data_IF_479718491429
#
_entry.id   IF_479718491429
#
_cell.length_a   1.000
_cell.length_b   1.000
_cell.length_c   1.000
_cell.angle_alpha   90.00
_cell.angle_beta   90.00
_cell.angle_gamma   90.00
#
_symmetry.space_group_name_H-M   'P 1'
#
loop_
_entity.id
_entity.type
_entity.pdbx_description
1 polymer ?
#
# COMPACT_ATOMS: atom_id res chain seq x y z
N UNK A 1 -12.34 -2.60 12.08
CA UNK A 1 -11.17 -2.05 11.08
C UNK A 1 -11.99 -1.66 9.81
N UNK A 2 -11.63 -0.69 9.42
CA UNK A 2 -11.91 -0.25 7.81
C UNK A 2 -10.61 -0.27 7.13
N UNK A 3 -10.63 -0.43 5.54
CA UNK A 3 -9.11 0.12 4.55
C UNK A 3 -9.66 -0.07 3.21
N UNK A 4 -8.89 0.06 2.85
CA UNK A 4 -8.68 -0.24 1.28
C UNK A 4 -8.10 -1.21 0.53
N UNK A 5 -8.30 -1.54 -0.96
CA UNK A 5 -7.53 -2.74 -1.53
C UNK A 5 -6.34 -2.53 -1.85
N UNK A 6 -6.16 -1.33 -1.89
CA UNK A 6 -4.71 -1.14 -1.85
C UNK A 6 -3.93 -0.72 -0.77
N UNK A 7 -4.42 -1.89 0.81
CA UNK A 7 -3.35 -2.06 1.60
C UNK A 7 -2.28 -3.42 1.65
N UNK A 8 -2.84 -3.97 0.53
CA UNK A 8 -2.21 -5.37 -0.03
C UNK A 8 -1.59 -6.05 1.37
N UNK A 9 -2.88 -6.30 2.15
CA UNK A 9 -2.70 -7.16 3.18
C UNK A 9 -2.61 -8.85 2.61
N UNK A 10 -2.26 -9.46 3.03
CA UNK A 10 -2.34 -11.34 2.89
C UNK A 10 -4.24 -11.33 2.94
N UNK A 11 -4.53 -11.84 2.60
CA UNK A 11 -6.27 -12.10 2.89
C UNK A 11 -6.27 -12.86 3.78
N UNK A 12 -5.46 -14.11 4.31
CA UNK A 12 -5.59 -14.74 5.50
C UNK A 12 -5.69 -13.49 7.12
N UNK A 13 -4.77 -12.56 6.59
CA UNK A 13 -4.81 -11.14 8.07
C UNK A 13 -5.82 -10.69 8.04
N UNK A 14 -6.29 -10.29 6.77
CA UNK A 14 -7.54 -9.29 6.60
C UNK A 14 -8.86 -10.28 7.32
N UNK A 15 -8.88 -11.75 6.68
CA UNK A 15 -10.07 -12.85 7.43
C UNK A 15 -9.69 -12.96 8.96
N UNK A 16 -9.05 -12.86 9.64
CA UNK A 16 -8.18 -13.67 10.77
C UNK A 16 -8.79 -12.20 11.54
N UNK A 17 -8.02 -10.86 11.28
CA UNK A 17 -8.73 -9.56 11.83
C UNK A 17 -9.94 -9.02 11.71
N UNK A 18 -11.25 -9.48 10.60
CA UNK A 18 -12.25 -9.54 10.16
C UNK A 18 -12.03 -7.42 9.68
N UNK A 19 -11.11 -7.62 8.94
CA UNK A 19 -10.98 -6.12 8.06
C UNK A 19 -11.98 -5.87 7.33
N UNK A 20 -12.82 -5.03 7.14
CA UNK A 20 -13.53 -4.49 6.12
C UNK A 20 -12.76 -3.69 4.82
N UNK A 21 -12.96 -4.18 3.62
CA UNK A 21 -12.19 -3.82 2.71
C UNK A 21 -12.65 -2.66 1.87
N UNK A 22 -12.67 -1.82 1.38
CA UNK A 22 -13.50 -0.94 0.48
C UNK A 22 -12.39 -1.07 -1.18
N UNK A 23 -13.04 -1.80 -2.13
CA UNK A 23 -12.77 -1.91 -3.50
C UNK A 23 -12.09 -0.55 -3.92
N UNK A 24 -11.55 -0.55 -4.71
CA UNK A 24 -10.96 0.13 -5.47
C UNK A 24 -11.39 -0.05 -6.69
N UNK A 25 -11.80 0.66 -7.90
CA UNK A 25 -12.42 0.18 -9.51
C UNK A 25 -10.98 0.30 -10.34
N UNK A 26 -10.48 -0.94 -11.29
CA UNK A 26 -9.33 -0.60 -12.37
C UNK A 26 -10.83 -0.57 -13.76
N UNK A 27 -10.72 -0.09 -14.76
CA UNK A 27 -11.67 0.72 -15.09
C UNK A 27 -11.01 0.55 -16.47
N UNK A 28 -11.37 -0.56 -17.12
CA UNK A 28 -11.14 -0.82 -18.69
C UNK A 28 -12.18 -0.38 -19.78
N UNK A 29 -12.13 -0.10 -20.95
CA UNK A 29 -13.14 0.83 -21.97
C UNK A 29 -14.55 -0.15 -21.73
N UNK A 30 -14.20 -1.78 -21.95
CA UNK A 30 -15.13 -2.37 -21.96
C UNK A 30 -16.07 -2.70 -20.31
N UNK A 31 -15.48 -2.33 -19.26
CA UNK A 31 -15.86 -2.82 -17.77
C UNK A 31 -15.02 -2.07 -16.80
N UNK A 32 -16.11 -1.65 -15.97
CA UNK A 32 -15.39 -1.31 -14.61
C UNK A 32 -14.94 -3.17 -13.34
N UNK A 33 -14.06 -3.39 -13.38
CA UNK A 33 -13.60 -4.23 -11.81
C UNK A 33 -13.41 -3.80 -11.13
N UNK A 34 -13.53 -4.95 -9.74
CA UNK A 34 -13.43 -4.16 -8.28
C UNK A 34 -12.06 -5.39 -7.86
N UNK A 35 -11.11 -4.37 -7.54
CA UNK A 35 -10.16 -4.43 -7.29
C UNK A 35 -9.82 -5.72 -6.11
N UNK A 36 -9.18 -6.84 -6.42
CA UNK A 36 -9.07 -8.01 -5.64
C UNK A 36 -10.34 -8.90 -5.65
N UNK A 37 -11.59 -8.27 -6.27
CA UNK A 37 -12.96 -9.04 -6.22
C UNK A 37 -13.35 -9.50 -7.51
N UNK A 38 -12.84 -9.33 -8.47
CA UNK A 38 -13.10 -9.61 -9.82
C UNK A 38 -11.95 -9.19 -10.56
N UNK A 39 -10.97 -8.98 -10.54
CA UNK A 39 -9.46 -9.07 -10.92
C UNK A 39 -8.39 -8.89 -10.26
N UNK A 40 -7.87 -9.71 -10.85
CA UNK A 40 -6.47 -10.41 -10.30
C UNK A 40 -4.86 -9.43 -10.90
N UNK A 41 -3.91 -9.26 -10.06
CA UNK A 41 -2.88 -8.63 -10.54
C UNK A 41 -2.48 -9.09 -11.60
N UNK A 42 -2.32 -10.23 -11.69
CA UNK A 42 -1.76 -10.91 -13.18
C UNK A 42 -3.01 -10.56 -14.88
N UNK A 43 -4.04 -10.45 -14.39
CA UNK A 43 -4.81 -10.51 -15.40
C UNK A 43 -4.57 -9.04 -15.81
N UNK A 44 -4.33 -7.97 -15.10
CA UNK A 44 -4.01 -6.76 -15.15
C UNK A 44 -2.24 -6.73 -15.86
N UNK A 45 -0.93 -7.26 -15.45
CA UNK A 45 -0.39 -7.69 -16.08
C UNK A 45 -0.01 -8.31 -17.30
N UNK A 46 -0.87 -8.97 -17.62
CA UNK A 46 -1.17 -9.65 -18.54
C UNK A 46 -1.52 -8.57 -19.73
N UNK A 47 -2.63 -8.53 -20.12
CA UNK A 47 -3.00 -6.97 -20.61
C UNK A 47 -2.32 -5.93 -21.22
N UNK A 48 -1.56 -5.53 -20.07
CA UNK A 48 -0.34 -4.07 -20.38
C UNK A 48 0.43 -4.61 -21.16
N UNK A 49 1.29 -3.89 -22.28
CA UNK A 49 1.26 -2.55 -22.76
C UNK A 49 0.12 -1.89 -23.55
N UNK A 50 -0.70 -3.59 -24.29
CA UNK A 50 -1.46 -3.00 -25.32
C UNK A 50 -3.00 -2.19 -24.90
N UNK A 51 -3.54 -2.85 -23.66
CA UNK A 51 -5.02 -2.37 -23.21
C UNK A 51 -3.87 -1.56 -21.73
N UNK A 52 -4.32 -0.26 -21.36
CA UNK A 52 -3.59 0.38 -19.77
C UNK A 52 -4.93 0.60 -19.24
N UNK A 53 -5.38 0.27 -18.14
CA UNK A 53 -6.81 0.71 -17.73
C UNK A 53 -6.36 2.12 -16.69
N UNK A 54 -7.64 2.77 -16.21
CA UNK A 54 -7.58 3.42 -15.67
C UNK A 54 -8.07 3.24 -13.80
N UNK A 55 -8.00 4.09 -12.55
CA UNK A 55 -8.32 3.63 -11.67
C UNK A 55 -9.26 4.71 -11.01
N UNK A 56 -10.45 4.02 -10.04
CA UNK A 56 -10.87 4.93 -9.36
C UNK A 56 -11.11 4.47 -8.13
N UNK A 57 -11.32 5.73 -6.59
CA UNK A 57 -11.88 5.39 -5.83
C UNK A 57 -12.53 4.64 -5.85
N UNK A 58 -13.67 4.31 -4.05
CA UNK A 58 -14.94 3.88 -4.00
C UNK A 58 -15.79 4.97 -4.66
N UNK A 59 -17.30 4.18 -4.59
CA UNK A 59 -18.55 4.90 -4.71
C UNK A 59 -18.62 5.66 -3.42
N UNK A 60 -19.76 6.78 -3.74
CA UNK A 60 -20.28 7.29 -2.04
C UNK A 60 -21.19 6.38 -1.88
N UNK A 61 -21.38 5.73 -2.70
CA UNK A 61 -23.03 4.33 -2.03
C UNK A 61 -22.55 3.25 -1.82
N UNK A 62 -20.99 2.89 -2.10
CA UNK A 62 -19.81 1.08 -2.05
C UNK A 62 -19.92 1.72 -0.26
N UNK A 63 -18.96 3.38 0.11
CA UNK A 63 -18.89 3.56 1.66
C UNK A 63 -19.89 3.84 2.22
N UNK A 64 -20.59 4.33 1.51
CA UNK A 64 -22.19 4.55 2.69
C UNK A 64 -22.78 3.20 3.15
N UNK A 65 -22.70 2.11 1.56
CA UNK A 65 -23.53 0.74 2.37
C UNK A 65 -22.36 -0.03 3.09
N UNK A 66 -21.15 0.22 2.95
CA UNK A 66 -20.46 -0.62 3.84
C UNK A 66 -20.33 0.45 5.45
N UNK A 67 -20.29 0.64 5.58
CA UNK A 67 -21.03 1.76 6.80
C UNK A 67 -22.31 1.12 7.52
N UNK A 68 -23.37 1.34 6.75
CA UNK A 68 -24.17 0.91 6.94
C UNK A 68 -24.83 -1.15 7.24
N UNK A 69 -23.57 -1.59 6.76
CA UNK A 69 -23.60 -3.06 6.95
C UNK A 69 -22.85 -3.14 8.37
N UNK A 70 -21.21 -2.02 8.76
CA UNK A 70 -20.94 -2.16 9.74
C UNK A 70 -21.53 -2.31 11.18
N UNK A 71 -22.61 -0.49 10.77
CA UNK A 71 -23.51 0.12 11.88
C UNK A 71 -24.87 -1.54 11.87
N UNK A 72 -25.14 -2.19 11.47
CA UNK A 72 -26.22 -3.13 11.68
C UNK A 72 -25.37 -4.71 11.79
N UNK A 73 -24.14 -4.76 12.45
CA UNK A 73 -23.26 -6.24 12.76
C UNK A 73 -23.39 -5.02 14.35
N UNK A 74 -23.56 -4.05 14.64
CA UNK A 74 -23.56 -3.75 16.12
C UNK A 74 -22.26 -3.19 16.68
N UNK A 75 -21.48 -2.32 15.73
CA UNK A 75 -20.28 -1.60 16.08
C UNK A 75 -20.85 -0.61 16.26
N UNK A 76 -20.06 0.02 17.30
CA UNK A 76 -20.32 1.92 17.76
C UNK A 76 -18.98 2.33 17.29
N UNK A 77 -17.98 1.75 16.83
CA UNK A 77 -16.56 2.39 16.81
C UNK A 77 -16.32 1.97 15.53
N UNK A 78 -15.59 2.79 14.53
CA UNK A 78 -14.94 2.38 13.04
C UNK A 78 -14.03 3.08 12.90
N UNK A 79 -12.62 2.52 13.20
CA UNK A 79 -11.10 2.73 12.45
C UNK A 79 -11.16 2.81 11.06
N UNK A 80 -10.89 3.42 10.18
CA UNK A 80 -11.21 3.43 8.77
C UNK A 80 -9.48 4.24 8.49
N UNK A 81 -8.58 3.02 8.06
CA UNK A 81 -7.16 3.79 7.65
C UNK A 81 -7.19 3.70 6.15
N UNK A 82 -6.43 4.16 5.63
CA UNK A 82 -6.83 4.68 4.29
C UNK A 82 -5.10 5.02 3.46
N UNK A 83 -5.02 4.57 2.10
CA UNK A 83 -3.63 4.68 1.54
C UNK A 83 -3.76 6.18 1.43
N UNK A 84 -2.61 7.27 1.29
CA UNK A 84 -2.06 8.41 0.88
C UNK A 84 -3.39 9.10 0.58
N UNK A 85 -3.78 10.76 0.92
CA UNK A 85 -4.52 11.48 -0.04
C UNK A 85 -4.09 12.46 -0.81
N UNK A 86 -2.79 12.19 -0.70
CA UNK A 86 -2.15 12.41 -2.43
C UNK A 86 -1.97 11.80 -3.26
N UNK A 87 -2.55 10.31 -3.06
CA UNK A 87 -2.74 9.71 -4.26
C UNK A 87 -3.73 9.21 -4.59
N UNK A 88 -4.55 9.36 -3.74
CA UNK A 88 -6.05 9.02 -3.89
C UNK A 88 -7.23 9.85 -2.99
N UNK A 89 -8.19 10.11 -3.50
CA UNK A 89 -9.51 10.78 -2.92
C UNK A 89 -10.08 9.88 -1.85
N UNK A 90 -9.66 8.79 -1.51
CA UNK A 90 -10.60 8.20 -0.79
C UNK A 90 -10.38 8.05 0.68
N UNK A 91 -9.89 9.00 0.92
CA UNK A 91 -9.28 9.69 3.04
C UNK A 91 -10.68 10.48 2.95
N UNK A 92 -10.39 11.60 1.64
CA UNK A 92 -11.31 12.64 1.67
C UNK A 92 -13.49 12.06 1.75
N UNK A 93 -13.27 11.46 0.58
CA UNK A 93 -14.44 10.20 0.35
C UNK A 93 -14.65 9.71 1.65
N UNK A 94 -13.93 9.18 2.34
CA UNK A 94 -14.53 8.58 3.48
C UNK A 94 -14.82 8.84 4.74
N UNK A 95 -14.13 10.30 4.60
CA UNK A 95 -14.42 11.43 5.73
C UNK A 95 -15.64 12.10 5.56
N UNK A 96 -16.11 12.38 3.88
CA UNK A 96 -17.22 12.95 4.08
C UNK A 96 -18.50 12.33 4.50
N UNK A 97 -18.45 11.20 4.19
CA UNK A 97 -19.48 9.88 4.34
C UNK A 97 -19.90 10.24 5.32
N UNK A 98 -18.60 10.00 6.47
CA UNK A 98 -18.66 9.18 7.91
C UNK A 98 -19.49 10.66 8.73
N UNK A 99 -19.53 11.50 7.89
CA UNK A 99 -20.26 12.92 8.66
C UNK A 99 -22.09 12.62 8.55
N UNK A 100 -22.17 11.60 7.67
CA UNK A 100 -23.98 11.25 7.84
C UNK A 100 -24.27 10.26 8.50
N UNK A 101 -23.53 9.77 9.29
CA UNK A 101 -23.52 8.14 10.53
C UNK A 101 -23.26 9.11 12.28
N UNK A 102 -24.15 9.67 12.53
CA UNK A 102 -24.17 10.46 13.90
C UNK A 102 -23.46 9.55 15.28
N UNK A 103 -24.60 8.53 14.64
CA UNK A 103 -24.45 7.39 15.75
C UNK A 103 -23.56 6.24 15.65
N UNK A 104 -22.06 6.56 15.00
CA UNK A 104 -21.04 5.50 14.76
C UNK A 104 -19.73 6.60 15.17
N UNK A 105 -18.81 6.26 16.26
CA UNK A 105 -17.92 6.82 16.29
C UNK A 105 -16.94 6.42 14.84
N UNK A 106 -16.60 7.32 14.26
CA UNK A 106 -15.78 7.10 12.92
C UNK A 106 -14.83 7.72 13.09
N UNK A 107 -13.58 7.11 13.45
CA UNK A 107 -11.86 7.85 12.61
C UNK A 107 -11.40 7.78 11.42
N UNK A 108 -11.48 8.35 10.33
CA UNK A 108 -10.47 8.53 9.31
C UNK A 108 -8.96 8.64 9.52
N UNK A 109 -8.40 8.04 8.91
CA UNK A 109 -6.98 7.54 9.10
C UNK A 109 -6.31 8.03 7.97
N UNK A 110 -5.62 8.97 7.54
CA UNK A 110 -4.36 9.15 6.39
C UNK A 110 -2.95 8.19 6.68
N UNK A 111 -2.88 7.47 5.98
CA UNK A 111 -1.72 6.65 6.56
C UNK A 111 -0.30 7.52 6.14
N UNK A 112 -0.79 8.30 4.40
CA UNK A 112 0.61 9.10 4.08
C UNK A 112 1.63 7.98 3.62
N UNK A 113 0.96 6.82 2.82
CA UNK A 113 1.60 5.50 2.80
C UNK A 113 0.81 4.76 1.92
N UNK A 114 1.14 3.92 1.47
CA UNK A 114 0.71 3.19 0.36
C UNK A 114 1.10 1.54 0.39
N UNK A 115 0.16 0.57 -0.18
CA UNK A 115 0.36 -0.45 -0.48
C UNK A 115 0.90 -1.42 1.18
N UNK A 116 1.79 -2.45 1.52
CA UNK A 116 1.68 -2.93 2.67
C UNK A 116 2.09 -1.62 3.45
N UNK A 117 2.71 -0.89 3.06
CA UNK A 117 3.12 0.07 4.39
C UNK A 117 1.43 0.59 5.18
N UNK A 118 0.89 0.74 4.13
CA UNK A 118 -1.09 1.23 5.06
C UNK A 118 -1.17 -0.30 5.61
N UNK A 119 -1.09 -1.42 4.81
CA UNK A 119 -1.56 -2.72 5.33
C UNK A 119 -0.38 -2.97 6.90
N UNK A 120 0.25 -2.22 7.26
CA UNK A 120 1.06 -2.51 8.00
C UNK A 120 0.68 -1.84 9.43
N UNK A 121 0.21 -0.63 9.15
CA UNK A 121 -0.75 0.01 10.14
C UNK A 121 -2.05 -0.22 10.46
N UNK A 122 -2.63 -0.67 9.09
CA UNK A 122 -4.04 -1.44 9.15
C UNK A 122 -3.83 -2.33 10.32
N UNK A 123 -2.86 -3.58 9.90
CA UNK A 123 -2.59 -4.59 10.83
C UNK A 123 -2.43 -4.42 12.62
N UNK A 124 -1.20 -3.66 12.42
CA UNK A 124 -1.02 -2.99 13.87
C UNK A 124 -2.15 -2.61 14.80
N UNK A 125 -3.16 -1.65 14.06
CA UNK A 125 -4.11 -1.33 14.84
C UNK A 125 -5.15 -2.50 15.14
N UNK A 126 -5.26 -3.33 14.44
CA UNK A 126 -6.33 -4.46 14.50
C UNK A 126 -5.59 -4.94 15.47
N UNK A 127 -4.54 -5.31 15.62
CA UNK A 127 -3.88 -6.05 16.90
C UNK A 127 -3.88 -5.54 18.22
N UNK A 128 -4.49 -4.17 18.13
CA UNK A 128 -4.18 -3.24 19.14
C UNK A 128 -5.64 -3.72 19.84
N UNK A 129 -6.87 -3.08 18.67
CA UNK A 129 -8.05 -4.02 18.82
C UNK A 129 -8.90 -5.50 19.93
N UNK A 130 -7.61 -6.34 18.81
CA UNK A 130 -8.14 -7.89 19.14
C UNK A 130 -7.00 -7.70 20.76
N UNK A 131 -6.08 -6.99 21.03
CA UNK A 131 -5.95 -7.14 22.48
C UNK A 131 -6.64 -6.78 23.54
N UNK A 132 -7.51 -5.75 23.01
CA UNK A 132 -8.32 -4.89 24.13
C UNK A 132 -7.84 -3.82 24.60
N UNK A 133 -6.92 -3.84 23.75
CA UNK A 133 -6.26 -1.99 23.62
C UNK A 133 -6.86 -0.86 23.71
N UNK A 134 -7.24 0.39 24.29
CA UNK A 134 -8.84 1.31 24.43
C UNK A 134 -8.61 2.23 22.89
N UNK A 135 -9.46 2.78 22.71
CA UNK A 135 -9.34 3.43 21.94
C UNK A 135 -8.98 4.33 21.18
N UNK A 136 -8.65 5.47 22.31
CA UNK A 136 -7.60 6.55 22.62
C UNK A 136 -5.72 5.69 22.32
N UNK A 137 -5.82 4.79 23.02
CA UNK A 137 -4.28 4.25 22.90
C UNK A 137 -3.94 4.00 21.52
N UNK A 138 -5.08 3.04 20.81
CA UNK A 138 -4.83 2.43 19.23
C UNK A 138 -4.21 4.11 18.78
N UNK A 139 -4.95 4.64 18.35
CA UNK A 139 -5.04 5.93 17.52
C UNK A 139 -3.40 6.51 18.16
N UNK A 140 -3.04 6.86 19.36
CA UNK A 140 -1.21 7.43 19.96
C UNK A 140 -0.50 6.07 18.74
N UNK A 141 -0.96 5.25 19.00
CA UNK A 141 0.50 3.92 18.65
C UNK A 141 0.22 4.22 17.01
N UNK A 142 -1.16 4.36 16.50
CA UNK A 142 -1.02 4.71 14.65
C UNK A 142 -0.30 5.48 14.03
N UNK A 143 -0.65 7.05 15.26
CA UNK A 143 -0.16 7.93 14.73
C UNK A 143 1.69 8.17 14.84
N UNK A 144 2.42 7.19 15.98
CA UNK A 144 3.72 6.73 16.25
C UNK A 144 3.87 6.10 15.30
N UNK A 145 3.41 4.52 14.68
CA UNK A 145 3.72 4.14 13.56
C UNK A 145 3.89 4.36 12.27
N UNK A 146 3.29 5.52 11.79
CA UNK A 146 3.83 5.82 10.42
C UNK A 146 4.87 6.67 10.44
N UNK A 147 5.56 7.46 11.47
CA UNK A 147 6.90 7.90 10.73
C UNK A 147 7.61 6.84 10.48
N UNK A 148 7.46 5.77 11.64
CA UNK A 148 8.70 4.34 11.41
C UNK A 148 8.06 3.55 10.28
N UNK A 149 7.41 3.72 9.30
CA UNK A 149 6.73 2.96 7.85
C UNK A 149 7.48 3.43 6.81
N UNK A 150 8.39 2.33 6.36
CA UNK A 150 9.23 3.16 5.37
C UNK A 150 8.93 2.02 3.66
N UNK A 151 8.47 2.60 2.92
CA UNK A 151 8.03 2.05 1.87
C UNK A 151 9.40 2.38 0.65
N UNK A 152 9.71 1.24 0.15
CA UNK A 152 11.23 1.61 -1.06
C UNK A 152 10.56 0.56 -2.36
N UNK A 153 10.54 0.96 -3.38
CA UNK A 153 10.26 0.40 -4.47
C UNK A 153 10.85 0.87 -5.93
N UNK A 154 11.24 -0.31 -6.75
CA UNK A 154 11.73 0.29 -8.32
C UNK A 154 10.68 -0.52 -9.23
N UNK A 155 10.83 -0.16 -10.38
CA UNK A 155 10.03 0.34 -11.20
C UNK A 155 10.78 -0.58 -12.34
N UNK A 156 9.78 -1.07 -13.78
CA UNK A 156 11.01 -1.18 -15.11
C UNK A 156 10.52 -0.11 -15.29
N UNK A 157 9.56 0.55 -15.54
CA UNK A 157 9.39 2.10 -16.12
C UNK A 157 8.77 2.98 -14.98
N UNK A 158 8.54 4.54 -15.51
CA UNK A 158 7.96 5.57 -14.89
C UNK A 158 6.51 6.05 -15.58
N UNK A 159 6.45 5.34 -17.12
CA UNK A 159 5.56 5.45 -17.53
C UNK A 159 4.19 5.25 -17.02
N UNK A 160 3.65 4.42 -16.40
CA UNK A 160 2.57 4.05 -15.95
C UNK A 160 2.26 5.29 -14.82
N UNK A 161 3.47 5.87 -13.90
CA UNK A 161 3.10 6.49 -13.10
C UNK A 161 2.75 8.03 -13.83
N UNK A 162 3.33 8.20 -14.96
CA UNK A 162 3.29 9.59 -15.65
C UNK A 162 1.74 9.24 -16.26
N UNK A 163 1.39 8.37 -17.00
CA UNK A 163 0.31 8.15 -17.47
C UNK A 163 -0.92 7.91 -16.36
N UNK A 164 -1.22 7.60 -15.45
CA UNK A 164 -1.84 7.98 -14.19
C UNK A 164 -1.46 9.08 -13.49
N UNK A 165 -0.67 10.02 -13.44
CA UNK A 165 -0.90 11.24 -12.86
C UNK A 165 -0.32 11.31 -11.43
N UNK A 166 0.56 10.13 -11.08
CA UNK A 166 1.03 10.16 -9.50
C UNK A 166 2.22 10.01 -9.81
N UNK A 167 3.19 10.43 -10.63
CA UNK A 167 4.32 10.56 -10.36
C UNK A 167 5.31 11.44 -9.83
N UNK A 168 4.65 12.27 -9.16
CA UNK A 168 4.98 12.94 -8.19
C UNK A 168 6.54 13.84 -8.22
N UNK A 169 7.03 13.73 -7.53
CA UNK A 169 8.35 14.61 -8.00
C UNK A 169 9.85 13.76 -8.79
N UNK A 170 9.30 12.45 -8.76
CA UNK A 170 9.94 11.55 -9.56
C UNK A 170 9.46 11.70 -10.96
N UNK A 171 8.99 12.85 -11.76
CA UNK A 171 8.87 13.26 -12.49
C UNK A 171 9.93 13.84 -13.21
N UNK A 172 11.05 14.81 -12.34
CA UNK A 172 12.37 14.86 -12.23
C UNK A 172 13.25 13.94 -13.46
N UNK A 173 12.74 12.59 -13.21
CA UNK A 173 13.81 11.29 -13.70
C UNK A 173 13.34 11.38 -15.22
N UNK A 174 12.28 11.83 -16.12
CA UNK A 174 11.68 11.68 -17.11
C UNK A 174 12.76 12.42 -18.01
N UNK A 175 13.74 11.67 -18.85
CA UNK A 175 14.64 11.87 -20.11
C UNK A 175 15.69 12.74 -18.80
N UNK A 176 15.86 11.98 -18.29
CA UNK A 176 17.72 12.41 -17.49
C UNK A 176 18.26 10.72 -17.19
N UNK A 177 18.81 10.50 -18.46
CA UNK A 177 19.99 9.20 -18.45
C UNK A 177 18.86 8.07 -18.63
N UNK A 178 18.66 7.24 -19.85
CA UNK A 178 18.10 6.44 -20.22
C UNK A 178 18.67 5.30 -19.41
N UNK A 179 19.33 5.25 -18.41
CA UNK A 179 19.82 3.63 -17.68
C UNK A 179 19.82 3.91 -16.56
N UNK A 180 19.09 5.07 -15.36
CA UNK A 180 19.11 5.11 -14.40
C UNK A 180 17.84 4.76 -13.63
N UNK A 181 17.51 3.87 -12.83
CA UNK A 181 16.81 3.35 -12.38
C UNK A 181 16.53 4.10 -10.88
N UNK A 182 15.22 4.90 -10.49
CA UNK A 182 15.08 5.34 -9.42
C UNK A 182 14.57 4.52 -8.29
N UNK A 183 14.86 4.17 -6.97
CA UNK A 183 14.64 3.72 -6.01
C UNK A 183 13.49 4.58 -5.16
N UNK A 184 12.42 4.63 -6.00
CA UNK A 184 11.08 5.40 -5.19
C UNK A 184 10.86 4.69 -3.55
N UNK A 185 10.06 6.04 -2.82
CA UNK A 185 9.84 5.89 -2.09
C UNK A 185 8.30 7.46 -1.43
N UNK A 186 8.06 7.79 -0.68
CA UNK A 186 7.15 8.47 -0.06
C UNK A 186 7.57 9.40 0.79
N UNK A 187 7.31 10.46 0.98
CA UNK A 187 7.58 11.57 1.95
C UNK A 187 6.62 11.93 3.23
N UNK A 188 6.54 12.76 3.61
CA UNK A 188 5.92 13.16 5.02
C UNK A 188 4.62 13.42 4.62
N UNK A 189 4.05 14.05 3.41
CA UNK A 189 3.32 14.46 2.78
C UNK A 189 2.36 13.21 1.70
N UNK A 190 2.97 12.28 1.88
CA UNK A 190 2.29 10.86 0.74
C UNK A 190 2.56 11.12 -0.07
N UNK A 191 3.36 11.42 -0.75
CA UNK A 191 4.07 11.90 -2.11
C UNK A 191 4.74 11.10 -2.93
N UNK A 192 5.36 10.29 -3.68
CA UNK A 192 6.62 9.88 -4.39
C UNK A 192 7.34 10.92 -4.09
N UNK A 193 8.67 10.17 -4.22
CA UNK A 193 10.13 10.94 -4.14
C UNK A 193 10.97 10.33 -4.64
N UNK A 194 12.13 10.42 -5.13
CA UNK A 194 13.67 9.55 -5.75
C UNK A 194 14.15 9.25 -4.16
N UNK A 195 14.13 8.38 -3.59
CA UNK A 195 15.17 7.97 -2.79
C UNK A 195 16.52 8.04 -2.80
N UNK A 196 16.75 7.27 -3.87
CA UNK A 196 18.40 6.94 -4.80
C UNK A 196 18.20 6.53 -5.65
N UNK A 197 19.01 6.62 -6.68
CA UNK A 197 19.62 6.62 -7.92
C UNK A 197 20.47 5.52 -8.42
N UNK A 198 19.63 4.19 -9.27
CA UNK A 198 21.35 3.29 -9.52
C UNK A 198 21.16 2.80 -10.97
N UNK A 199 22.15 2.45 -11.56
CA UNK A 199 22.37 2.15 -13.02
C UNK A 199 21.89 0.70 -13.11
N UNK A 200 20.77 0.37 -14.04
CA UNK A 200 20.01 -0.50 -14.21
C UNK A 200 19.61 -1.30 -12.99
N UNK A 201 18.50 -2.45 -13.64
CA UNK A 201 17.70 -3.03 -13.08
C UNK A 201 18.29 -3.56 -12.43
N UNK A 202 19.56 -4.66 -11.84
CA UNK A 202 20.18 -5.13 -11.26
C UNK A 202 20.61 -4.67 -9.86
N UNK A 203 20.75 -3.33 -10.12
CA UNK A 203 21.90 -2.64 -9.04
C UNK A 203 20.92 -1.73 -9.00
N UNK A 204 19.53 -1.39 -9.04
CA UNK A 204 18.44 -0.63 -8.37
C UNK A 204 17.71 -1.98 -7.25
N UNK A 205 17.83 -3.05 -7.59
CA UNK A 205 17.35 -4.13 -6.77
C UNK A 205 18.86 -4.77 -5.80
N UNK A 206 19.47 -4.74 -5.55
CA UNK A 206 20.65 -4.57 -5.09
C UNK A 206 20.73 -3.41 -4.16
N UNK A 207 19.91 -2.36 -4.63
CA UNK A 207 20.01 -1.20 -3.53
C UNK A 207 18.84 -1.47 -2.75
N UNK A 208 17.89 -1.85 -3.07
CA UNK A 208 16.93 -2.51 -2.30
C UNK A 208 16.88 -3.12 -1.03
N UNK A 209 17.79 -4.18 -1.20
CA UNK A 209 18.73 -5.46 -0.57
C UNK A 209 19.30 -4.18 0.52
N UNK A 210 19.98 -3.79 0.43
CA UNK A 210 21.24 -2.88 0.87
C UNK A 210 20.45 -2.02 1.88
N UNK A 211 19.44 -1.36 1.77
CA UNK A 211 18.15 -0.71 2.53
C UNK A 211 17.80 -1.15 3.72
N UNK A 212 17.21 -2.87 3.59
CA UNK A 212 17.05 -3.44 4.21
C UNK A 212 17.96 -3.91 5.23
N UNK A 213 19.44 -4.42 4.87
CA UNK A 213 20.28 -5.12 5.35
C UNK A 213 21.27 -3.78 6.41
N UNK A 214 20.88 -2.52 6.11
CA UNK A 214 21.38 -1.44 6.79
C UNK A 214 20.67 -1.13 7.82
N UNK A 215 18.79 -1.80 7.65
CA UNK A 215 18.00 -1.22 8.66
C UNK A 215 18.30 -2.46 10.06
N UNK A 216 18.30 -3.79 9.47
CA UNK A 216 18.52 -4.90 10.15
C UNK A 216 19.58 -4.62 11.56
N UNK A 217 20.60 -3.71 10.96
CA UNK A 217 21.85 -3.05 11.65
C UNK A 217 21.70 -2.33 13.09
N UNK A 218 20.57 -1.41 12.51
CA UNK A 218 20.18 -0.37 13.42
C UNK A 218 18.96 -0.97 14.54
N UNK A 219 18.43 -1.89 14.58
CA UNK A 219 17.68 -2.31 15.12
C UNK A 219 16.60 -3.53 14.82
N UNK A 220 15.75 -3.83 15.75
CA UNK A 220 14.74 -4.72 14.87
C UNK A 220 13.88 -4.36 14.04
N UNK A 221 13.11 -4.57 13.21
CA UNK A 221 12.55 -4.57 12.14
C UNK A 221 11.22 -5.24 11.59
N UNK A 222 10.09 -4.88 11.29
CA UNK A 222 8.94 -5.75 10.66
C UNK A 222 9.03 -5.50 9.13
N UNK A 223 9.04 -6.59 8.19
CA UNK A 223 9.55 -6.26 6.66
C UNK A 223 8.51 -6.65 6.01
N UNK A 224 7.98 -5.94 5.07
CA UNK A 224 7.42 -6.89 3.62
C UNK A 224 8.49 -6.72 2.49
N UNK A 225 8.08 -7.69 1.71
CA UNK A 225 8.82 -7.81 0.03
C UNK A 225 7.55 -8.14 -0.47
N UNK A 226 7.27 -7.20 -1.57
CA UNK A 226 6.42 -7.24 -2.31
C UNK A 226 6.88 -7.19 -3.94
N UNK A 227 5.36 -7.70 -4.71
CA UNK A 227 5.94 -7.40 -6.17
C UNK A 227 4.53 -7.32 -6.90
N UNK A 228 5.06 -6.72 -8.16
CA UNK A 228 3.98 -6.20 -9.58
C UNK A 228 4.55 -7.19 -10.29
N UNK A 229 4.17 -8.11 -10.70
CA UNK A 229 4.84 -8.92 -11.88
C UNK A 229 5.89 -9.47 -12.24
N UNK A 230 7.00 -9.12 -11.21
CA UNK A 230 8.29 -9.53 -11.19
C UNK A 230 8.35 -10.32 -10.29
N UNK A 231 7.98 -12.02 -10.00
CA UNK A 231 7.46 -12.91 -9.65
C UNK A 231 9.01 -13.54 -9.25
N UNK A 232 10.19 -13.85 -10.47
CA UNK A 232 11.54 -14.65 -10.21
C UNK A 232 12.55 -13.42 -8.74
N UNK A 233 12.67 -12.02 -9.61
CA UNK A 233 13.38 -11.12 -8.55
C UNK A 233 12.59 -11.11 -7.05
N UNK A 234 11.39 -11.48 -7.20
CA UNK A 234 10.81 -11.12 -6.24
C UNK A 234 11.67 -12.82 -5.40
N UNK A 235 11.21 -13.46 -5.78
CA UNK A 235 11.63 -14.95 -4.91
C UNK A 235 13.31 -14.85 -4.66
N UNK A 236 13.91 -13.93 -5.74
CA UNK A 236 15.46 -13.89 -5.24
C UNK A 236 15.86 -12.79 -4.10
N UNK A 237 14.87 -12.19 -4.10
CA UNK A 237 15.10 -10.66 -3.18
C UNK A 237 14.66 -11.71 -1.55
N UNK A 238 13.44 -12.41 -1.89
CA UNK A 238 12.69 -12.30 -0.45
C UNK A 238 13.81 -13.73 -0.05
N UNK A 239 14.35 -14.68 -0.53
CA UNK A 239 15.61 -15.40 -0.17
C UNK A 239 16.89 -15.14 0.42
N UNK A 240 17.45 -13.73 -0.56
CA UNK A 240 18.16 -13.16 0.75
C UNK A 240 17.77 -12.58 1.97
N UNK A 241 16.60 -11.77 2.19
CA UNK A 241 16.24 -10.97 3.23
C UNK A 241 16.01 -11.96 4.40
N UNK A 242 14.83 -12.62 4.28
CA UNK A 242 14.89 -13.58 4.92
C UNK A 242 15.11 -13.99 6.08
N UNK A 243 16.87 -14.54 5.92
CA UNK A 243 17.41 -15.03 6.95
C UNK A 243 18.21 -14.04 7.64
N UNK A 244 18.08 -12.67 7.50
CA UNK A 244 18.66 -11.82 8.29
C UNK A 244 18.21 -12.05 9.26
N UNK A 245 19.31 -11.16 10.36
CA UNK A 245 19.22 -10.91 11.82
C UNK A 245 18.07 -9.89 12.05
N UNK A 246 17.13 -10.31 12.87
CA UNK A 246 16.54 -8.80 13.44
C UNK A 246 15.28 -8.45 12.63
N UNK A 247 14.57 -9.41 11.91
CA UNK A 247 13.36 -9.84 11.19
C UNK A 247 12.84 -10.39 12.37
N UNK A 248 11.66 -9.23 13.20
CA UNK A 248 10.67 -9.96 13.65
C UNK A 248 9.44 -10.34 13.48
N UNK A 249 9.19 -9.81 11.72
CA UNK A 249 8.09 -10.67 11.04
C UNK A 249 8.22 -10.24 9.78
N UNK A 250 7.96 -11.02 9.02
CA UNK A 250 7.95 -10.95 7.18
C UNK A 250 6.79 -11.45 7.08
N UNK A 251 5.91 -10.35 5.79
CA UNK A 251 5.24 -10.61 5.44
C UNK A 251 5.33 -10.71 3.41
N UNK A 252 5.06 -11.21 2.50
CA UNK A 252 5.20 -11.66 1.40
C UNK A 252 3.84 -11.09 0.56
N UNK A 253 4.19 -10.34 -0.35
CA UNK A 253 2.53 -9.92 -0.69
C UNK A 253 2.64 -8.91 -2.24
N UNK A 254 1.66 -9.01 -2.95
CA UNK A 254 1.33 -8.94 -4.39
C UNK A 254 0.74 -7.78 -4.20
N UNK A 255 1.15 -6.89 -5.26
CA UNK A 255 1.09 -5.65 -5.02
C UNK A 255 -0.85 -5.38 -5.89
N UNK A 256 -1.56 -4.86 -5.53
CA UNK A 256 -3.41 -4.99 -5.66
C UNK A 256 -3.33 -4.62 -7.49
N UNK A 257 -4.42 -5.01 -8.28
CA UNK A 257 -4.51 -4.44 -9.58
C UNK A 257 -4.37 -3.02 -9.79
N UNK A 258 -5.39 -2.14 -8.63
CA UNK A 258 -5.47 -0.85 -8.68
C UNK A 258 -3.97 -0.04 -8.89
N UNK A 259 -3.24 -0.45 -7.80
CA UNK A 259 -1.36 -0.02 -7.53
C UNK A 259 -1.26 -0.47 -9.05
N UNK A 260 -0.86 -1.81 -9.40
CA UNK A 260 -0.56 -2.01 -10.62
C UNK A 260 -1.03 -1.33 -11.74
N UNK A 261 -1.44 -1.07 -11.98
CA UNK A 261 -2.40 0.09 -13.04
C UNK A 261 -1.71 1.25 -13.11
N UNK A 262 -1.05 1.66 -12.08
CA UNK A 262 -0.02 2.94 -11.88
C UNK A 262 1.34 2.67 -11.70
N UNK A 263 1.59 1.49 -11.52
CA UNK A 263 3.38 0.89 -11.68
C UNK A 263 3.53 0.17 -12.78
N UNK A 264 2.91 -0.71 -12.87
CA UNK A 264 3.12 -1.60 -14.84
C UNK A 264 3.78 -2.73 -13.66
N UNK A 265 3.94 -4.10 -14.87
CA UNK A 265 4.91 -5.06 -14.13
C UNK A 265 5.82 -4.50 -14.27
N UNK A 266 6.39 -5.58 -13.60
CA UNK A 266 8.23 -5.44 -12.94
C UNK A 266 8.64 -4.50 -11.61
N UNK A 267 7.32 -4.18 -10.84
CA UNK A 267 7.53 -3.58 -9.40
C UNK A 267 7.92 -4.21 -9.06
N UNK A 268 9.08 -4.29 -7.82
CA UNK A 268 9.61 -4.98 -6.77
C UNK A 268 9.45 -3.63 -5.70
N UNK A 269 9.14 -4.19 -4.59
CA UNK A 269 9.74 -3.45 -3.20
C UNK A 269 10.16 -4.18 -1.95
N UNK A 270 10.17 -3.02 -0.96
CA UNK A 270 10.30 -3.80 0.73
C UNK A 270 9.68 -2.48 1.41
N UNK A 271 8.95 -3.09 2.40
CA UNK A 271 8.33 -1.99 3.73
C UNK A 271 8.94 -2.71 4.70
N UNK A 272 9.90 -1.73 5.69
CA UNK A 272 10.38 -1.59 6.57
C UNK A 272 9.43 -0.90 7.94
N UNK A 273 9.01 -1.55 8.74
CA UNK A 273 8.66 -1.18 10.14
C UNK A 273 9.92 -0.67 11.33
N UNK A 274 10.25 0.20 11.46
CA UNK A 274 11.56 -0.22 12.78
C UNK A 274 10.54 0.10 13.95
N UNK A 275 11.32 -0.80 14.63
CA UNK A 275 10.72 -1.35 15.98
C UNK A 275 11.81 -0.30 17.08
N UNK A 276 10.79 0.66 17.74
CA UNK A 276 11.21 1.41 18.75
C UNK A 276 11.46 1.04 20.00
#
# INVERSE_FOLDING_TARGET
MLTDSACDLPRELIERFRIKVLPLSVIYPEKSYKDRINIHPQEVYDRMPEEIPTTSMPTPHEVSSLLEEIRREGFTHVLAVHLSSALSGTVDLVQMIAQEFEDLVIKVVDTRTLSIGTGWMVLEAARDIASGLGWQKTLDNLHQLRSRVKVYYVLETLEYLRRGGRIGSVAAMLGQFLHLKPIISVDEEGKYYTYAKARGRSKSIEKLAEIVEHAVQKGPIKLAVMHGGAREEFHRLLERLQHLPNIKELIASDISPALGVHTGPGLLGVCIVEQG
#
